data_IF_662434232035
#
_entry.id   IF_662434232035
#
_cell.length_a   1.000
_cell.length_b   1.000
_cell.length_c   1.000
_cell.angle_alpha   90.00
_cell.angle_beta   90.00
_cell.angle_gamma   90.00
#
_symmetry.space_group_name_H-M   'P 1'
#
loop_
_entity.id
_entity.type
_entity.pdbx_description
1 polymer ?
#
# COMPACT_ATOMS: atom_id res chain seq x y z
N UNK A 1 35.33 17.75 1.59
CA UNK A 1 35.06 16.99 0.98
C UNK A 1 33.65 16.46 1.85
N UNK A 2 32.54 16.87 2.44
CA UNK A 2 31.73 16.06 3.34
C UNK A 2 30.46 16.94 2.96
N UNK A 3 30.38 17.44 1.53
CA UNK A 3 29.08 17.96 1.40
C UNK A 3 28.28 17.43 0.16
N UNK A 4 28.42 16.32 -0.57
CA UNK A 4 27.73 15.56 -1.48
C UNK A 4 27.31 14.39 -0.89
N UNK A 5 26.57 14.30 0.20
CA UNK A 5 25.76 12.81 0.37
C UNK A 5 24.38 13.29 1.21
N UNK A 6 23.91 14.63 1.16
CA UNK A 6 22.26 15.18 2.02
C UNK A 6 22.00 15.70 0.42
N UNK A 7 21.80 15.60 -0.96
CA UNK A 7 21.17 16.01 -1.73
C UNK A 7 19.81 14.74 -1.53
N UNK A 8 18.83 15.25 -0.99
CA UNK A 8 17.11 14.90 -1.21
C UNK A 8 17.07 15.07 -2.56
N UNK A 9 17.17 13.44 -3.39
CA UNK A 9 17.00 13.55 -4.56
C UNK A 9 15.03 13.05 -4.35
N UNK A 10 14.45 13.94 -4.57
CA UNK A 10 13.11 13.79 -4.60
C UNK A 10 12.61 12.81 -5.16
N UNK A 11 12.03 11.77 -5.36
CA UNK A 11 11.77 10.79 -5.98
C UNK A 11 11.71 10.86 -7.77
N UNK A 12 12.65 10.59 -8.30
CA UNK A 12 13.28 10.78 -9.88
C UNK A 12 11.62 11.18 -10.54
N UNK A 13 11.96 12.21 -11.08
CA UNK A 13 10.79 12.50 -12.21
C UNK A 13 10.85 11.55 -13.74
N UNK A 14 11.45 10.44 -13.35
CA UNK A 14 11.04 9.94 -14.36
C UNK A 14 10.39 8.79 -14.16
N UNK A 15 9.70 8.83 -13.30
CA UNK A 15 8.53 7.68 -12.76
C UNK A 15 6.79 8.66 -13.04
N UNK A 16 6.99 9.59 -13.38
CA UNK A 16 5.64 10.71 -12.86
C UNK A 16 4.98 9.99 -14.28
N UNK A 17 3.71 9.57 -13.61
CA UNK A 17 2.32 9.33 -14.83
C UNK A 17 2.48 7.53 -14.51
N UNK A 18 3.57 7.07 -13.87
CA UNK A 18 3.37 4.90 -13.74
C UNK A 18 2.17 5.26 -12.79
N UNK A 19 1.48 3.90 -12.65
CA UNK A 19 0.47 3.54 -11.31
C UNK A 19 1.72 2.89 -10.19
N UNK A 20 1.98 3.50 -9.05
CA UNK A 20 2.14 3.00 -7.98
C UNK A 20 1.29 2.14 -7.45
N UNK A 21 0.26 2.38 -7.43
CA UNK A 21 -1.44 1.32 -6.33
C UNK A 21 -1.86 1.22 -7.68
N UNK A 22 -2.59 -0.02 -7.86
CA UNK A 22 -3.72 -0.41 -8.73
C UNK A 22 -4.75 -1.34 -7.88
N UNK A 23 -5.74 -1.54 -7.73
CA UNK A 23 -6.19 -2.00 -7.35
C UNK A 23 -7.52 -2.29 -8.42
N UNK A 24 -8.06 -4.17 -8.76
CA UNK A 24 -8.43 -4.80 -9.09
C UNK A 24 -9.48 -5.33 -8.74
N UNK A 25 -11.15 -4.98 -9.02
CA UNK A 25 -12.29 -5.58 -8.50
C UNK A 25 -12.32 -5.72 -7.07
N UNK A 26 -11.84 -4.80 -6.23
CA UNK A 26 -11.76 -4.92 -4.73
C UNK A 26 -13.28 -4.85 -4.32
N UNK A 27 -13.44 -6.00 -3.84
CA UNK A 27 -14.75 -6.38 -2.72
C UNK A 27 -14.16 -6.49 -1.64
N UNK A 28 -15.08 -5.69 -0.48
CA UNK A 28 -14.74 -5.99 1.22
C UNK A 28 -15.81 -6.17 1.59
N UNK A 29 -16.49 -7.16 2.84
CA UNK A 29 -17.52 -7.09 3.17
C UNK A 29 -16.72 -7.60 4.72
N UNK A 30 -18.00 -6.92 5.40
CA UNK A 30 -17.74 -8.15 7.41
C UNK A 30 -18.76 -8.12 7.36
N UNK A 31 -18.82 -9.75 7.69
CA UNK A 31 -20.28 -10.56 7.88
C UNK A 31 -20.72 -10.32 6.43
N UNK A 32 -22.13 -10.16 6.46
CA UNK A 32 -23.31 -10.07 5.21
C UNK A 32 -23.20 -8.77 4.86
N UNK A 33 -22.18 -7.96 4.94
CA UNK A 33 -22.30 -6.23 4.99
C UNK A 33 -21.40 -5.70 3.72
N UNK A 34 -21.97 -5.59 2.98
CA UNK A 34 -20.51 -5.30 1.26
C UNK A 34 -20.66 -4.00 1.83
N UNK A 35 -19.78 -3.18 2.04
CA UNK A 35 -19.17 -2.12 2.06
C UNK A 35 -18.25 -1.46 0.68
N UNK A 36 -17.43 -2.10 0.28
CA UNK A 36 -16.94 -2.05 -1.19
C UNK A 36 -17.30 -3.08 -2.36
N UNK A 37 -17.51 -2.53 -3.20
CA UNK A 37 -18.29 -2.90 -4.39
C UNK A 37 -17.32 -3.31 -5.77
N UNK A 38 -16.74 -4.42 -5.89
CA UNK A 38 -16.28 -4.21 -7.98
C UNK A 38 -15.13 -2.95 -7.54
N UNK A 39 -14.45 -2.10 -6.85
CA UNK A 39 -14.04 -1.08 -7.15
C UNK A 39 -12.46 -1.39 -8.00
N UNK A 40 -11.95 -0.83 -9.20
CA UNK A 40 -10.81 -0.68 -9.47
C UNK A 40 -10.40 0.34 -10.03
N UNK A 41 -9.48 0.58 -9.83
CA UNK A 41 -8.54 2.13 -9.04
C UNK A 41 -7.04 1.99 -9.38
N UNK A 42 -6.20 3.30 -9.91
CA UNK A 42 -5.07 2.97 -10.12
C UNK A 42 -4.60 4.73 -9.71
N UNK A 43 -3.92 4.90 -8.97
CA UNK A 43 -2.94 6.28 -8.33
C UNK A 43 -1.72 5.86 -9.01
N UNK A 44 -0.84 7.12 -9.54
CA UNK A 44 0.08 7.26 -10.43
C UNK A 44 0.78 7.88 -9.55
N UNK A 45 2.00 8.48 -9.66
CA UNK A 45 3.32 8.25 -8.55
C UNK A 45 3.29 10.11 -8.94
N UNK A 46 3.29 10.90 -8.26
CA UNK A 46 3.07 12.54 -7.95
C UNK A 46 1.93 12.75 -7.96
N UNK A 47 0.61 11.40 -8.52
CA UNK A 47 -0.64 12.12 -7.99
C UNK A 47 -1.54 12.28 -7.13
N UNK A 48 -1.94 13.44 -6.54
CA UNK A 48 -2.68 13.45 -5.44
C UNK A 48 -4.35 13.26 -5.77
N UNK A 49 -4.59 11.94 -5.34
CA UNK A 49 -6.61 11.51 -5.66
C UNK A 49 -6.87 12.09 -4.43
N UNK A 50 -8.12 12.80 -4.14
CA UNK A 50 -8.85 12.86 -3.03
C UNK A 50 -10.02 12.51 -3.25
N UNK A 51 -10.34 11.55 -2.08
CA UNK A 51 -12.14 10.70 -2.12
C UNK A 51 -12.68 11.16 -1.44
N UNK A 52 -14.21 11.45 -1.67
CA UNK A 52 -14.92 12.37 -1.17
C UNK A 52 -16.48 11.94 -1.76
N UNK A 53 -17.03 12.00 -0.53
CA UNK A 53 -18.71 11.20 -0.40
C UNK A 53 -19.62 11.14 0.55
N UNK A 54 -20.78 10.87 1.06
CA UNK A 54 -21.39 10.85 2.55
C UNK A 54 -20.65 9.71 3.03
N UNK A 55 -21.01 10.10 4.45
CA UNK A 55 -20.53 8.52 5.80
C UNK A 55 -20.88 7.93 5.55
N UNK A 56 -20.50 6.84 5.97
CA UNK A 56 -20.52 5.11 5.26
C UNK A 56 -20.40 4.51 3.96
N UNK A 57 -20.03 5.86 3.06
CA UNK A 57 -19.80 5.30 1.79
C UNK A 57 -18.75 4.27 1.48
N UNK A 58 -17.71 4.11 2.27
CA UNK A 58 -17.09 2.81 1.90
C UNK A 58 -15.49 3.76 1.93
N UNK A 59 -15.36 5.20 1.88
CA UNK A 59 -14.53 5.63 1.75
C UNK A 59 -12.98 5.18 2.81
N UNK A 60 -13.24 5.13 4.15
CA UNK A 60 -11.78 5.00 4.83
C UNK A 60 -11.73 3.99 4.65
N UNK A 61 -12.69 2.53 4.42
CA UNK A 61 -12.29 1.15 3.93
C UNK A 61 -11.81 0.75 2.65
N UNK A 62 -11.77 1.81 1.89
CA UNK A 62 -10.92 1.93 0.76
C UNK A 62 -9.68 2.23 1.17
N UNK A 63 -9.30 3.31 1.93
CA UNK A 63 -8.24 3.58 1.86
C UNK A 63 -7.30 2.91 2.75
N UNK A 64 -7.66 1.86 3.93
CA UNK A 64 -7.28 0.72 5.06
C UNK A 64 -6.95 0.03 3.99
N UNK A 65 -7.29 -0.94 3.03
CA UNK A 65 -7.23 -1.65 1.90
C UNK A 65 -6.41 -1.66 1.28
N UNK A 66 -5.66 -0.65 0.44
CA UNK A 66 -4.99 0.08 0.04
C UNK A 66 -3.07 -0.11 0.49
N UNK A 67 -3.34 -0.29 2.19
CA UNK A 67 -2.04 -0.71 2.89
C UNK A 67 -2.24 -2.05 3.46
N UNK A 68 -3.66 -2.85 3.25
CA UNK A 68 -4.25 -3.87 3.51
C UNK A 68 -3.81 -3.96 5.30
N UNK A 69 -4.24 -2.99 5.91
CA UNK A 69 -4.85 -2.59 6.90
C UNK A 69 -6.12 -3.36 7.54
N UNK A 70 -7.15 -3.79 6.16
CA UNK A 70 -8.09 -4.12 6.18
C UNK A 70 -7.60 -4.72 4.97
N UNK A 71 -7.99 -6.34 4.88
CA UNK A 71 -7.66 -7.17 3.83
C UNK A 71 -8.91 -7.18 2.63
N UNK A 72 -8.76 -7.38 2.21
CA UNK A 72 -9.64 -7.66 0.83
C UNK A 72 -10.54 -9.01 0.80
N UNK A 73 -11.59 -8.66 0.76
CA UNK A 73 -12.87 -9.68 0.58
C UNK A 73 -12.54 -10.93 -0.87
N UNK A 74 -12.12 -10.42 -1.90
CA UNK A 74 -12.09 -10.84 -3.24
C UNK A 74 -11.07 -9.09 -3.79
N UNK A 75 -10.56 -9.38 -4.78
CA UNK A 75 -9.84 -8.96 -5.99
C UNK A 75 -8.08 -8.42 -5.48
N UNK A 76 -7.59 -7.59 -6.51
CA UNK A 76 -6.15 -7.51 -5.98
C UNK A 76 -5.74 -6.54 -5.76
N UNK A 77 -4.59 -5.86 -5.05
CA UNK A 77 -4.45 -5.00 -4.28
C UNK A 77 -3.03 -4.95 -5.17
N UNK A 78 -2.39 -3.89 -6.28
CA UNK A 78 -0.47 -3.94 -6.67
C UNK A 78 -0.43 -3.11 -5.83
N UNK A 79 1.35 -2.38 -5.31
CA UNK A 79 1.89 -1.40 -4.91
C UNK A 79 3.16 -1.93 -5.52
N UNK A 80 3.78 -0.42 -6.45
CA UNK A 80 4.87 -1.37 -7.17
C UNK A 80 5.19 -2.32 -8.02
N UNK A 81 3.88 -2.54 -8.36
CA UNK A 81 3.64 -4.14 -9.25
C UNK A 81 3.21 -5.22 -8.44
N UNK A 82 3.87 -5.12 -7.32
CA UNK A 82 3.84 -6.53 -6.21
C UNK A 82 2.40 -6.65 -5.81
N UNK A 83 1.53 -7.99 -6.09
CA UNK A 83 0.25 -8.00 -5.06
C UNK A 83 0.52 -8.25 -3.72
N UNK A 84 -0.32 -7.25 -2.95
CA UNK A 84 -0.06 -7.25 -1.50
C UNK A 84 -1.03 -7.95 -1.20
N UNK A 85 -2.23 -8.64 -1.45
CA UNK A 85 -3.28 -9.82 -1.25
C UNK A 85 -2.35 -11.21 -1.38
N UNK A 86 -1.64 -11.67 -1.81
CA UNK A 86 -0.65 -12.52 -1.93
C UNK A 86 -0.06 -13.05 -0.64
N UNK A 87 -0.74 -13.92 0.10
CA UNK A 87 -0.07 -14.60 1.49
C UNK A 87 1.67 -14.62 1.60
N UNK A 88 2.29 -14.91 0.59
CA UNK A 88 3.57 -14.92 0.28
C UNK A 88 4.27 -13.21 0.63
N UNK A 89 3.87 -12.69 -0.22
CA UNK A 89 4.49 -11.16 0.46
C UNK A 89 4.40 -10.42 1.64
N UNK A 90 5.84 -10.42 1.81
CA UNK A 90 5.93 -9.50 3.35
C UNK A 90 5.07 -8.14 3.53
N UNK A 91 4.44 -8.04 3.76
CA UNK A 91 3.44 -6.63 3.60
C UNK A 91 4.26 -5.44 4.17
N UNK A 92 4.70 -5.91 5.61
CA UNK A 92 5.52 -4.98 6.16
C UNK A 92 6.94 -4.53 5.30
N UNK A 93 6.88 -4.83 4.79
CA UNK A 93 8.23 -4.50 3.42
C UNK A 93 7.96 -3.65 2.28
N UNK A 94 6.42 -3.36 2.41
CA UNK A 94 5.65 -2.53 1.44
C UNK A 94 4.99 -1.53 2.42
N UNK A 95 4.39 -1.71 3.50
CA UNK A 95 3.73 -0.36 4.64
C UNK A 95 4.83 0.26 5.13
N UNK A 96 5.92 0.13 5.37
CA UNK A 96 6.94 0.78 5.44
C UNK A 96 7.37 2.24 4.50
N UNK A 97 6.88 1.76 3.50
CA UNK A 97 6.41 2.69 1.93
C UNK A 97 5.85 3.26 1.41
N UNK A 98 4.70 3.36 2.34
CA UNK A 98 3.35 3.94 3.02
C UNK A 98 3.05 4.76 3.98
N UNK A 99 3.35 6.30 4.21
CA UNK A 99 2.60 6.86 5.29
C UNK A 99 1.18 6.45 5.72
N UNK A 100 0.78 6.21 6.60
CA UNK A 100 -0.82 6.27 7.09
C UNK A 100 -1.11 7.57 8.23
N UNK A 101 -1.96 8.66 7.65
CA UNK A 101 -2.43 9.51 8.94
C UNK A 101 -3.57 8.95 9.30
N UNK A 102 -4.09 9.07 10.44
CA UNK A 102 -5.64 8.46 10.33
C UNK A 102 -6.74 9.42 11.51
N UNK A 103 -7.78 9.51 11.35
CA UNK A 103 -8.89 10.49 11.80
C UNK A 103 -7.90 10.67 13.52
N UNK A 104 -8.13 9.89 14.62
CA UNK A 104 -7.27 9.73 15.97
C UNK A 104 -5.87 9.96 15.37
N UNK A 105 -5.36 10.64 15.82
CA UNK A 105 -3.47 10.68 16.01
C UNK A 105 -2.91 9.30 16.13
N UNK A 106 -3.26 9.02 17.10
CA UNK A 106 -2.55 7.32 17.01
C UNK A 106 -1.26 7.83 17.53
N UNK A 107 -0.75 8.60 18.26
CA UNK A 107 0.39 8.54 18.95
C UNK A 107 0.78 7.63 20.28
N UNK A 108 2.03 7.39 20.33
CA UNK A 108 2.29 6.73 21.84
C UNK A 108 2.37 7.55 22.71
N UNK A 109 1.32 7.55 23.56
CA UNK A 109 0.92 8.45 24.96
C UNK A 109 2.54 8.04 25.76
N UNK A 110 2.88 6.81 26.07
CA UNK A 110 4.02 6.61 26.92
C UNK A 110 5.41 6.94 26.43
N UNK A 111 5.44 7.46 25.17
CA UNK A 111 7.02 8.09 24.28
C UNK A 111 6.83 9.63 24.14
N UNK A 112 7.73 10.39 23.64
CA UNK A 112 7.30 11.80 23.95
C UNK A 112 7.77 11.57 22.52
N UNK A 113 7.14 13.02 21.81
CA UNK A 113 7.57 13.37 20.36
C UNK A 113 9.01 13.00 19.54
N UNK A 114 9.73 13.21 19.93
CA UNK A 114 10.79 12.75 19.20
C UNK A 114 10.82 11.03 19.23
N UNK A 115 10.29 10.51 20.27
CA UNK A 115 10.37 9.48 20.66
C UNK A 115 9.07 8.46 19.03
N UNK A 116 8.35 9.00 19.16
CA UNK A 116 7.11 8.43 18.64
C UNK A 116 7.97 8.89 16.86
N UNK A 117 8.62 9.68 16.75
CA UNK A 117 8.69 10.28 15.10
C UNK A 117 9.95 9.40 14.96
N UNK A 118 11.25 9.41 15.75
CA UNK A 118 12.26 7.93 15.87
C UNK A 118 12.12 6.41 15.76
N UNK A 119 10.89 6.09 16.39
CA UNK A 119 10.50 5.10 17.01
C UNK A 119 10.90 3.26 15.84
N UNK A 120 9.97 4.10 14.70
CA UNK A 120 9.60 3.21 13.55
C UNK A 120 11.40 2.98 12.44
N UNK A 121 11.72 4.75 12.27
CA UNK A 121 13.18 4.62 11.34
C UNK A 121 14.03 3.64 12.17
N UNK A 122 14.63 4.48 13.90
CA UNK A 122 15.35 2.77 14.11
C UNK A 122 15.07 2.00 14.31
N UNK A 123 14.00 1.35 14.92
CA UNK A 123 13.68 -0.06 15.01
C UNK A 123 14.04 -0.34 13.38
N UNK A 124 13.56 0.13 12.16
CA UNK A 124 13.55 -0.56 10.71
C UNK A 124 15.58 -0.63 10.38
N UNK A 125 15.73 0.76 10.84
CA UNK A 125 17.00 0.79 10.13
C UNK A 125 18.43 0.15 10.78
N UNK A 126 18.02 -0.41 12.09
CA UNK A 126 18.91 -1.28 13.07
C UNK A 126 18.29 -2.89 12.79
N UNK A 127 17.24 -3.31 12.06
CA UNK A 127 16.97 -4.42 11.60
C UNK A 127 17.59 -4.53 9.84
N UNK A 128 17.73 -3.53 8.78
CA UNK A 128 18.16 -3.81 7.97
C UNK A 128 19.57 -3.70 8.10
N UNK A 129 20.15 -3.10 9.11
CA UNK A 129 21.73 -3.07 9.17
C UNK A 129 22.37 -4.50 9.85
N UNK A 130 21.55 -5.00 10.91
CA UNK A 130 21.43 -6.54 11.08
C UNK A 130 21.74 -7.67 9.87
N UNK A 131 20.32 -7.34 9.20
CA UNK A 131 20.32 -7.80 8.16
C UNK A 131 21.39 -7.97 7.08
N UNK A 132 21.70 -6.56 6.33
CA UNK A 132 22.95 -6.30 5.69
C UNK A 132 24.25 -7.30 6.43
N UNK A 133 24.68 -6.81 7.63
CA UNK A 133 25.88 -7.34 8.11
C UNK A 133 26.01 -8.74 8.19
N UNK A 134 24.65 -9.51 8.75
CA UNK A 134 24.36 -11.01 8.24
C UNK A 134 24.84 -11.32 7.21
N UNK A 135 23.97 -10.98 6.14
CA UNK A 135 24.27 -11.37 4.69
C UNK A 135 25.82 -11.20 4.50
N UNK A 136 26.32 -10.19 4.66
CA UNK A 136 28.09 -9.76 4.27
C UNK A 136 28.72 -10.44 5.16
N UNK A 137 28.83 -10.64 5.91
CA UNK A 137 29.53 -12.35 6.81
C UNK A 137 29.23 -13.44 6.68
N UNK A 138 28.15 -13.91 5.61
CA UNK A 138 28.00 -15.21 5.34
C UNK A 138 28.41 -15.63 3.49
N UNK A 139 28.97 -13.93 2.94
CA UNK A 139 28.20 -13.50 1.38
C UNK A 139 29.85 -14.50 1.11
N UNK A 140 30.78 -14.36 1.55
CA UNK A 140 32.39 -14.86 1.43
C UNK A 140 32.33 -16.62 1.19
N UNK A 141 31.62 -17.07 2.38
CA UNK A 141 31.56 -18.81 2.72
C UNK A 141 30.70 -18.95 1.25
N UNK A 142 29.58 -18.32 1.45
CA UNK A 142 28.14 -18.90 -0.12
C UNK A 142 28.99 -18.96 -1.20
N UNK A 143 30.04 -17.73 -1.60
CA UNK A 143 30.36 -17.87 -3.10
C UNK A 143 31.64 -18.84 -3.08
N UNK A 144 32.55 -19.46 -2.01
CA UNK A 144 33.28 -20.20 -1.91
C UNK A 144 32.59 -21.36 -2.35
N UNK A 145 31.50 -21.63 -1.50
CA UNK A 145 30.79 -23.43 -2.20
C UNK A 145 30.14 -22.91 -3.60
N UNK A 146 29.38 -22.00 -3.87
CA UNK A 146 28.73 -21.31 -5.24
C UNK A 146 29.99 -21.76 -6.21
N UNK A 147 31.25 -21.08 -6.37
CA UNK A 147 31.98 -21.36 -6.83
C UNK A 147 32.59 -23.04 -7.20
N UNK A 148 32.23 -23.83 -5.93
CA UNK A 148 32.56 -25.60 -5.94
C UNK A 148 31.22 -26.38 -6.79
N UNK A 149 30.07 -25.43 -6.59
CA UNK A 149 28.83 -26.59 -6.51
C UNK A 149 28.09 -26.30 -7.58
N UNK A 150 27.75 -24.49 -7.71
CA UNK A 150 26.62 -24.07 -8.47
C UNK A 150 26.79 -24.23 -9.90
N UNK A 151 27.30 -24.31 -10.24
CA UNK A 151 27.75 -25.04 -12.44
C UNK A 151 26.42 -26.53 -11.97
N UNK A 152 27.30 -27.28 -11.04
CA UNK A 152 26.26 -28.45 -11.50
C UNK A 152 24.69 -28.40 -10.47
N UNK A 153 24.75 -27.26 -9.27
CA UNK A 153 23.28 -27.30 -9.02
C UNK A 153 22.37 -26.71 -10.11
N UNK A 154 23.23 -25.68 -10.66
CA UNK A 154 22.29 -24.88 -11.63
C UNK A 154 21.70 -25.67 -12.83
N UNK A 155 22.65 -26.95 -13.16
CA UNK A 155 22.51 -28.24 -14.56
C UNK A 155 21.17 -28.90 -13.69
N UNK A 156 21.06 -29.01 -12.55
CA UNK A 156 19.99 -29.87 -11.94
C UNK A 156 18.58 -28.79 -11.81
N UNK A 157 18.83 -28.22 -11.20
CA UNK A 157 17.57 -27.01 -11.46
C UNK A 157 16.89 -26.13 -12.98
N UNK A 158 17.64 -26.49 -13.95
CA UNK A 158 17.64 -25.85 -15.24
C UNK A 158 16.88 -27.44 -15.70
N UNK A 159 17.10 -28.62 -15.56
CA UNK A 159 16.74 -29.97 -15.95
C UNK A 159 14.95 -29.85 -15.18
N UNK A 160 15.03 -29.58 -13.88
CA UNK A 160 14.35 -29.44 -13.17
C UNK A 160 13.12 -28.97 -13.29
N UNK A 161 13.00 -27.23 -14.24
CA UNK A 161 12.22 -26.02 -14.59
C UNK A 161 11.60 -26.75 -15.68
N UNK A 162 12.58 -27.49 -16.42
CA UNK A 162 12.53 -27.76 -17.72
C UNK A 162 10.84 -28.76 -17.98
N UNK A 163 11.06 -30.02 -16.62
CA UNK A 163 9.67 -30.66 -16.10
C UNK A 163 8.68 -30.61 -15.80
N UNK A 164 9.04 -29.57 -14.70
CA UNK A 164 8.05 -28.83 -14.43
C UNK A 164 7.04 -27.56 -15.66
N UNK A 165 7.85 -27.12 -16.14
CA UNK A 165 7.01 -25.94 -17.07
C UNK A 165 6.48 -27.76 -18.07
N UNK A 166 6.69 -28.27 -18.49
CA UNK A 166 6.50 -29.25 -19.32
C UNK A 166 4.65 -29.82 -18.84
N UNK A 167 5.07 -29.98 -17.40
CA UNK A 167 4.27 -30.38 -16.50
C UNK A 167 3.03 -29.30 -16.51
N UNK A 168 3.59 -28.36 -16.44
CA UNK A 168 2.61 -27.65 -16.26
C UNK A 168 1.61 -27.18 -17.32
N UNK A 169 2.03 -26.92 -18.53
CA UNK A 169 1.77 -27.31 -20.19
C UNK A 169 0.40 -28.38 -20.25
N UNK A 170 1.02 -29.14 -19.42
CA UNK A 170 0.28 -30.78 -20.10
C UNK A 170 -1.41 -30.11 -18.84
N UNK A 171 -1.00 -29.87 -17.68
CA UNK A 171 -2.27 -30.15 -16.54
C UNK A 171 -3.30 -28.41 -17.12
N UNK A 172 -2.54 -28.16 -18.14
CA UNK A 172 -3.30 -26.98 -18.47
C UNK A 172 -3.95 -27.14 -19.61
N UNK A 173 -3.51 -27.88 -20.75
CA UNK A 173 -4.44 -28.45 -21.46
C UNK A 173 -5.31 -29.63 -20.90
N UNK A 174 -5.01 -30.57 -20.08
CA UNK A 174 -6.20 -30.95 -19.40
C UNK A 174 -7.10 -30.51 -18.68
N UNK A 175 -6.78 -29.24 -18.03
CA UNK A 175 -7.98 -28.07 -17.28
C UNK A 175 -8.74 -27.61 -18.16
N UNK A 176 -8.38 -27.17 -19.62
CA UNK A 176 -8.99 -26.48 -20.29
C UNK A 176 -10.08 -27.01 -20.63
N UNK A 177 -10.68 -28.17 -21.38
CA UNK A 177 -12.16 -29.26 -21.51
C UNK A 177 -12.87 -29.40 -20.55
N UNK A 178 -11.76 -29.18 -19.19
CA UNK A 178 -12.53 -29.70 -18.05
C UNK A 178 -13.65 -28.76 -17.67
N UNK A 179 -12.89 -27.17 -17.65
CA UNK A 179 -14.01 -26.13 -17.55
C UNK A 179 -14.91 -25.69 -18.48
N UNK A 180 -14.88 -25.88 -19.59
CA UNK A 180 -15.21 -25.95 -20.73
C UNK A 180 -16.73 -26.61 -20.52
N UNK A 181 -16.44 -27.97 -20.09
CA UNK A 181 -17.55 -28.59 -20.06
C UNK A 181 -18.16 -28.36 -18.59
N UNK A 182 -17.79 -28.25 -17.87
CA UNK A 182 -17.91 -27.69 -16.26
C UNK A 182 -19.00 -26.24 -16.64
N UNK A 183 -18.33 -25.16 -16.71
CA UNK A 183 -19.24 -24.22 -17.26
C UNK A 183 -20.59 -24.46 -18.43
N UNK A 184 -20.76 -25.59 -19.40
CA UNK A 184 -21.86 -26.17 -19.71
C UNK A 184 -23.29 -26.67 -19.11
N UNK A 185 -22.20 -27.05 -17.47
CA UNK A 185 -23.70 -27.44 -16.75
C UNK A 185 -23.97 -26.64 -15.77
N UNK A 186 -23.71 -25.37 -15.78
CA UNK A 186 -24.13 -24.12 -15.18
C UNK A 186 -26.03 -24.07 -14.83
N UNK A 187 -26.36 -24.24 -13.80
CA UNK A 187 -27.52 -24.15 -13.62
C UNK A 187 -28.02 -23.12 -12.55
N UNK A 188 -28.98 -22.20 -13.18
CA UNK A 188 -29.42 -21.20 -12.09
C UNK A 188 -30.96 -21.30 -11.43
N UNK A 189 -31.15 -21.56 -10.04
CA UNK A 189 -32.53 -21.59 -9.59
C UNK A 189 -32.58 -20.84 -8.87
N UNK A 190 -34.05 -20.63 -8.44
CA UNK A 190 -34.37 -19.55 -7.93
C UNK A 190 -34.87 -20.34 -6.41
N UNK A 191 -34.25 -20.37 -5.59
CA UNK A 191 -34.63 -20.60 -3.65
C UNK A 191 -34.66 -19.22 -3.20
N UNK A 192 -36.04 -19.38 -2.94
CA UNK A 192 -36.41 -18.25 -2.01
C UNK A 192 -36.23 -16.98 -1.80
N UNK A 193 -35.89 -16.32 -3.55
CA UNK A 193 -35.81 -15.28 -3.83
C UNK A 193 -34.46 -14.82 -3.69
N UNK A 194 -33.51 -15.94 -3.83
CA UNK A 194 -32.26 -15.95 -4.04
C UNK A 194 -31.85 -16.71 -5.45
N UNK A 195 -31.12 -15.89 -6.72
CA UNK A 195 -30.56 -17.07 -7.59
C UNK A 195 -29.51 -17.96 -6.60
N UNK A 196 -29.87 -19.18 -6.82
CA UNK A 196 -28.46 -19.83 -6.47
C UNK A 196 -28.09 -20.77 -7.95
N UNK A 197 -26.85 -20.72 -7.95
CA UNK A 197 -26.04 -20.97 -9.22
C UNK A 197 -25.26 -22.89 -8.88
N UNK A 198 -25.42 -23.40 -9.70
CA UNK A 198 -24.64 -25.11 -8.94
C UNK A 198 -24.73 -25.63 -10.52
N UNK A 199 -23.41 -26.38 -10.04
CA UNK A 199 -22.90 -27.06 -11.68
C UNK A 199 -22.33 -28.56 -11.03
N UNK A 200 -22.23 -28.91 -11.91
CA UNK A 200 -22.52 -31.03 -12.20
C UNK A 200 -20.91 -31.23 -10.60
N UNK A 201 -21.07 -31.99 -9.83
CA UNK A 201 -20.77 -32.02 -8.35
C UNK A 201 -19.31 -32.69 -9.22
N UNK A 202 -18.99 -33.66 -10.04
CA UNK A 202 -18.33 -34.95 -10.33
C UNK A 202 -17.25 -33.81 -11.40
N UNK A 203 -17.86 -33.27 -12.08
CA UNK A 203 -16.91 -31.93 -12.90
C UNK A 203 -16.43 -30.87 -12.04
N UNK A 204 -17.02 -30.67 -10.99
CA UNK A 204 -16.32 -29.52 -10.21
C UNK A 204 -15.44 -30.47 -9.14
N UNK A 205 -15.55 -31.49 -8.78
CA UNK A 205 -14.28 -32.24 -7.76
C UNK A 205 -13.35 -32.90 -9.15
N UNK A 206 -13.13 -32.88 -10.21
CA UNK A 206 -12.35 -33.20 -11.33
C UNK A 206 -11.68 -31.70 -11.38
N UNK A 207 -12.21 -30.74 -11.81
CA UNK A 207 -11.68 -29.38 -12.32
C UNK A 207 -10.76 -29.36 -10.86
N UNK A 208 -11.36 -28.95 -10.15
CA UNK A 208 -10.47 -28.09 -8.40
C UNK A 208 -9.07 -29.60 -8.63
N UNK A 209 -9.65 -30.76 -8.77
CA UNK A 209 -7.97 -31.27 -8.77
C UNK A 209 -6.87 -31.13 -9.79
N UNK A 210 -7.52 -30.53 -10.68
CA UNK A 210 -6.54 -30.56 -11.78
C UNK A 210 -5.97 -29.29 -11.71
N UNK A 211 -6.42 -28.00 -11.33
CA UNK A 211 -6.59 -26.83 -10.31
C UNK A 211 -5.32 -26.78 -9.42
N UNK A 212 -5.63 -27.73 -8.80
CA UNK A 212 -4.88 -27.68 -7.45
C UNK A 212 -3.32 -28.34 -7.77
N UNK A 213 -3.52 -29.78 -8.97
CA UNK A 213 -1.97 -29.89 -9.44
C UNK A 213 -1.12 -28.81 -10.37
N UNK A 214 -2.05 -27.86 -10.78
CA UNK A 214 -1.51 -27.04 -11.47
C UNK A 214 -0.79 -25.91 -10.66
N UNK A 215 -1.58 -25.28 -9.66
CA UNK A 215 -1.13 -24.80 -8.48
C UNK A 215 0.70 -24.95 -7.71
N UNK A 216 0.01 -26.09 -7.18
CA UNK A 216 1.20 -26.79 -6.40
C UNK A 216 2.54 -26.89 -7.63
N UNK A 217 2.31 -27.44 -8.89
CA UNK A 217 3.38 -27.29 -9.66
C UNK A 217 3.96 -25.92 -10.35
N UNK A 218 3.09 -24.84 -10.56
CA UNK A 218 3.47 -23.31 -10.94
C UNK A 218 4.17 -23.18 -9.17
N UNK A 219 3.89 -23.54 -8.36
CA UNK A 219 4.52 -23.02 -6.80
C UNK A 219 5.71 -23.63 -6.97
N UNK A 220 6.05 -24.98 -7.19
CA UNK A 220 7.09 -25.67 -7.65
C UNK A 220 8.26 -25.01 -8.61
N UNK A 221 7.89 -24.89 -9.50
CA UNK A 221 8.25 -24.09 -10.87
C UNK A 221 8.99 -22.67 -10.31
N UNK A 222 8.20 -22.20 -9.50
CA UNK A 222 8.74 -20.38 -9.04
C UNK A 222 9.45 -20.85 -7.76
N UNK A 223 9.90 -21.94 -7.58
CA UNK A 223 10.36 -22.05 -5.87
C UNK A 223 11.91 -22.73 -6.67
N UNK A 224 12.14 -23.17 -7.84
CA UNK A 224 13.48 -23.45 -8.90
C UNK A 224 13.74 -22.47 -9.49
N UNK A 225 14.60 -21.70 -8.35
CA UNK A 225 15.48 -20.87 -8.91
C UNK A 225 16.85 -21.52 -9.26
N UNK A 226 17.66 -20.83 -10.32
CA UNK A 226 19.16 -20.69 -10.03
C UNK A 226 19.27 -20.45 -8.80
N UNK A 227 21.10 -21.26 -8.49
CA UNK A 227 21.88 -20.46 -7.72
C UNK A 227 22.26 -19.28 -8.14
N UNK A 228 22.77 -18.14 -7.57
CA UNK A 228 23.70 -17.18 -8.10
C UNK A 228 24.71 -16.68 -7.39
N UNK A 229 26.08 -16.19 -7.48
CA UNK A 229 26.80 -15.37 -6.63
C UNK A 229 26.28 -14.14 -5.48
N UNK A 230 26.06 -14.33 -4.78
CA UNK A 230 25.87 -13.27 -3.69
C UNK A 230 27.33 -12.09 -4.15
N UNK A 231 26.41 -10.90 -4.08
CA UNK A 231 26.81 -9.89 -4.08
C UNK A 231 26.83 -9.29 -2.26
N UNK A 232 27.71 -8.42 -2.26
CA UNK A 232 27.98 -7.64 -0.67
C UNK A 232 26.73 -6.76 -0.78
N UNK A 233 25.67 -6.13 0.09
CA UNK A 233 24.97 -5.17 0.35
C UNK A 233 25.30 -4.06 1.38
N UNK A 234 25.39 -2.62 0.13
CA UNK A 234 25.96 -1.89 1.40
C UNK A 234 24.65 -1.51 2.63
N UNK A 235 25.63 -1.48 3.78
CA UNK A 235 25.49 -0.99 5.01
C UNK A 235 24.44 0.36 4.96
N UNK A 236 23.31 0.30 5.85
CA UNK A 236 22.70 1.31 5.44
C UNK A 236 23.01 2.79 6.42
N UNK A 237 23.85 1.72 7.15
CA UNK A 237 24.82 2.88 8.16
C UNK A 237 25.95 2.23 9.25
N UNK A 238 27.03 2.71 9.18
CA UNK A 238 27.92 2.25 10.10
C UNK A 238 27.57 1.39 11.30
N UNK A 239 26.94 1.95 12.13
CA UNK A 239 26.49 1.48 13.68
C UNK A 239 24.92 1.87 14.16
N UNK A 240 24.22 0.83 15.06
CA UNK A 240 23.42 1.27 15.68
C UNK A 240 23.08 2.54 16.30
N UNK A 241 24.53 3.43 16.62
CA UNK A 241 24.14 4.40 16.88
C UNK A 241 24.14 5.47 15.70
N UNK A 242 25.16 5.12 14.71
CA UNK A 242 24.64 6.47 13.95
C UNK A 242 23.18 6.09 13.17
N UNK A 243 22.63 4.98 12.83
CA UNK A 243 20.96 4.49 12.81
C UNK A 243 20.30 5.78 13.80
N UNK A 244 20.79 5.83 15.12
CA UNK A 244 19.79 6.35 15.61
C UNK A 244 19.81 7.82 16.30
N UNK A 245 21.18 8.21 15.69
CA UNK A 245 21.63 9.61 15.68
C UNK A 245 21.18 10.38 14.56
N UNK A 246 21.33 9.64 12.98
CA UNK A 246 20.22 9.89 11.87
C UNK A 246 18.81 9.80 11.91
N UNK A 247 17.92 8.85 12.53
CA UNK A 247 16.73 9.16 13.25
C UNK A 247 16.57 10.67 13.80
N UNK A 248 16.90 10.70 14.83
CA UNK A 248 16.91 12.39 15.79
C UNK A 248 17.10 13.37 14.42
N UNK A 249 17.78 13.36 14.36
CA UNK A 249 18.23 14.40 13.38
C UNK A 249 17.80 14.93 12.25
N UNK A 250 16.31 14.01 11.50
CA UNK A 250 15.77 14.37 10.91
C UNK A 250 14.27 14.36 11.38
N UNK A 251 14.05 13.86 12.43
CA UNK A 251 12.67 13.92 13.62
C UNK A 251 12.96 15.53 14.53
N UNK A 252 13.77 15.94 14.64
CA UNK A 252 14.40 17.44 14.84
C UNK A 252 14.57 18.59 13.73
N UNK A 253 14.57 18.03 12.69
CA UNK A 253 14.32 18.83 11.10
C UNK A 253 12.71 18.56 11.02
N UNK A 254 12.25 17.44 10.98
CA UNK A 254 10.78 17.56 10.54
C UNK A 254 9.77 18.48 12.05
N UNK A 255 10.07 18.27 12.88
CA UNK A 255 9.62 19.06 14.32
C UNK A 255 9.91 20.78 13.91
N UNK A 256 11.16 20.85 13.75
CA UNK A 256 11.51 22.33 12.59
C UNK A 256 10.53 22.99 12.19
N UNK A 257 9.92 21.96 10.94
CA UNK A 257 9.45 22.39 9.78
C UNK A 257 7.87 22.66 10.11
N UNK A 258 7.45 21.52 11.18
CA UNK A 258 6.32 22.24 11.70
C UNK A 258 5.94 22.90 13.37
N UNK A 259 7.24 23.70 13.30
CA UNK A 259 6.84 24.51 14.53
C UNK A 259 6.89 23.75 15.88
N UNK A 260 7.36 23.09 15.80
CA UNK A 260 7.08 22.29 17.01
C UNK A 260 8.62 21.72 17.68
N UNK A 261 9.78 22.26 17.37
CA UNK A 261 11.16 21.69 17.70
C UNK A 261 11.30 21.90 19.45
N UNK A 262 10.49 22.73 20.16
CA UNK A 262 10.56 22.85 21.54
C UNK A 262 9.45 21.78 22.44
N UNK A 263 9.11 20.80 21.26
CA UNK A 263 7.78 20.27 22.05
C UNK A 263 8.59 18.66 21.73
N UNK A 264 9.95 18.72 21.53
CA UNK A 264 10.38 17.63 21.36
C UNK A 264 10.44 16.77 22.24
N UNK A 265 10.83 17.26 23.40
CA UNK A 265 11.07 15.71 24.49
C UNK A 265 9.75 15.95 25.48
N UNK A 266 8.39 16.50 25.36
CA UNK A 266 7.50 16.44 26.10
C UNK A 266 6.26 15.15 25.56
N UNK A 267 5.50 14.87 25.94
CA UNK A 267 4.56 13.90 26.03
C UNK A 267 2.97 14.46 25.25
N UNK A 268 2.74 13.70 24.01
CA UNK A 268 1.49 13.65 23.43
C UNK A 268 0.02 14.11 24.44
N UNK A 269 0.14 14.13 25.46
CA UNK A 269 -0.88 14.22 26.38
C UNK A 269 -1.02 16.04 26.39
N UNK A 270 0.72 16.75 26.29
CA UNK A 270 0.61 18.28 26.55
C UNK A 270 0.28 18.74 25.54
N UNK A 271 0.17 18.14 24.27
CA UNK A 271 -0.17 18.99 22.56
C UNK A 271 -1.94 19.17 22.64
N UNK A 272 -1.92 20.58 21.76
CA UNK A 272 -3.45 21.08 21.18
C UNK A 272 -3.70 19.41 20.40
N UNK A 273 -5.21 19.66 19.68
CA UNK A 273 -5.41 18.52 18.64
C UNK A 273 -4.76 18.53 17.28
N UNK A 274 -4.60 19.99 16.91
CA UNK A 274 -3.96 19.92 15.54
C UNK A 274 -2.21 20.19 15.78
N UNK A 275 -1.58 19.86 17.24
CA UNK A 275 0.03 19.72 17.56
C UNK A 275 0.35 17.82 17.09
N UNK A 276 -0.99 17.76 17.96
CA UNK A 276 -0.92 15.93 17.36
C UNK A 276 -1.24 15.38 15.86
N UNK A 277 -2.21 16.13 15.57
CA UNK A 277 -1.88 15.50 14.13
C UNK A 277 -0.68 15.93 13.06
N UNK A 278 0.29 17.40 13.07
CA UNK A 278 1.05 17.65 12.90
C UNK A 278 1.71 16.60 12.84
N UNK A 279 2.30 15.82 14.30
CA UNK A 279 3.12 15.10 15.02
C UNK A 279 3.03 14.12 14.08
N UNK A 280 1.93 13.31 13.97
CA UNK A 280 1.39 12.20 13.33
C UNK A 280 1.71 12.12 12.12
N UNK A 281 1.30 13.75 11.36
CA UNK A 281 2.47 13.39 9.77
C UNK A 281 3.71 13.49 9.99
N UNK A 282 4.34 14.18 10.49
CA UNK A 282 5.89 14.39 9.95
C UNK A 282 6.14 12.52 10.67
N UNK A 283 5.31 12.37 11.72
CA UNK A 283 6.11 10.94 12.14
C UNK A 283 5.89 9.73 10.96
N UNK A 284 4.81 9.57 9.86
CA UNK A 284 4.45 9.24 8.95
C UNK A 284 5.78 9.32 7.96
N UNK A 285 5.95 10.94 7.64
CA UNK A 285 7.12 11.63 6.61
C UNK A 285 8.37 10.88 6.94
N UNK A 286 8.55 10.58 8.26
CA UNK A 286 9.93 10.45 8.54
C UNK A 286 10.45 8.75 8.31
N UNK A 287 9.82 8.05 7.56
CA UNK A 287 9.89 6.93 6.84
C UNK A 287 10.40 7.26 5.66
N UNK A 288 10.52 8.32 5.12
CA UNK A 288 9.97 8.55 3.97
C UNK A 288 9.97 7.64 2.48
N UNK A 289 8.13 7.95 3.03
CA UNK A 289 7.34 7.30 2.40
C UNK A 289 7.04 7.61 0.94
N UNK A 290 6.96 6.27 0.16
CA UNK A 290 6.70 6.82 -1.56
C UNK A 290 5.07 7.64 -1.97
N UNK A 291 4.00 6.84 -0.77
CA UNK A 291 2.63 7.42 -0.65
C UNK A 291 2.35 7.56 0.62
N UNK A 292 1.65 8.36 0.82
CA UNK A 292 1.16 9.02 1.68
C UNK A 292 -0.87 9.02 1.86
N UNK A 293 -1.77 8.53 2.77
CA UNK A 293 -2.58 8.30 2.83
C UNK A 293 -3.08 8.91 3.90
N UNK A 294 -4.14 9.94 3.80
CA UNK A 294 -5.03 10.58 4.52
C UNK A 294 -6.20 9.84 5.05
N UNK A 295 -6.91 9.66 6.34
CA UNK A 295 -8.24 9.33 6.50
C UNK A 295 -8.74 10.03 7.03
N UNK A 296 -9.57 11.36 6.81
CA UNK A 296 -10.17 12.62 7.26
C UNK A 296 -9.24 13.08 8.29
N UNK A 297 -8.35 13.44 8.29
CA UNK A 297 -6.80 14.03 8.73
C UNK A 297 -7.07 15.22 10.00
N UNK A 298 -8.43 16.08 9.91
CA UNK A 298 -9.09 17.09 10.33
C UNK A 298 -10.46 16.81 10.97
N UNK A 299 -10.65 15.85 11.07
CA UNK A 299 -12.23 15.54 11.73
C UNK A 299 -12.46 15.45 12.71
N UNK A 300 -11.18 15.32 13.45
CA UNK A 300 -10.90 14.89 14.94
C UNK A 300 -10.40 16.42 15.90
N UNK A 301 -10.43 17.62 14.83
CA UNK A 301 -9.91 19.13 15.65
C UNK A 301 -11.02 19.98 15.28
N UNK A 302 -10.72 20.93 16.70
CA UNK A 302 -11.80 21.88 16.41
C UNK A 302 -11.41 23.08 15.08
N UNK A 303 -12.02 23.52 14.43
CA UNK A 303 -12.17 24.27 13.49
C UNK A 303 -10.88 25.19 13.29
N UNK A 304 -10.64 26.08 14.15
CA UNK A 304 -9.59 26.79 14.32
C UNK A 304 -7.95 26.34 13.97
N UNK A 305 -7.65 24.80 14.01
CA UNK A 305 -6.38 24.09 14.01
C UNK A 305 -6.87 23.34 12.64
N UNK A 306 -8.00 23.48 12.19
CA UNK A 306 -7.92 22.51 10.81
C UNK A 306 -7.15 23.35 9.84
N UNK A 307 -6.64 24.62 9.61
CA UNK A 307 -5.79 25.54 8.50
C UNK A 307 -4.37 24.81 9.04
N UNK A 308 -3.82 25.18 9.87
CA UNK A 308 -2.44 24.48 10.11
C UNK A 308 -1.98 22.96 9.49
N UNK A 309 -3.18 22.55 9.54
CA UNK A 309 -2.74 21.02 9.39
C UNK A 309 -3.21 20.83 7.61
N UNK A 310 -4.01 21.55 7.40
CA UNK A 310 -4.14 21.56 5.75
C UNK A 310 -3.02 22.11 4.71
N UNK A 311 -2.44 23.32 5.80
CA UNK A 311 -0.99 23.79 4.93
C UNK A 311 0.25 22.84 4.82
N UNK A 312 -0.45 22.28 6.02
CA UNK A 312 0.97 21.23 5.93
C UNK A 312 1.02 19.96 4.97
N UNK A 313 -0.36 19.65 4.62
CA UNK A 313 -0.54 18.50 3.50
C UNK A 313 -0.21 19.09 2.40
N UNK A 314 -0.85 20.23 2.31
CA UNK A 314 -1.00 20.95 0.86
C UNK A 314 0.97 21.31 0.62
N UNK A 315 1.73 21.59 1.84
CA UNK A 315 3.30 21.45 1.57
C UNK A 315 3.75 20.21 0.88
N UNK A 316 3.32 19.38 1.55
CA UNK A 316 3.88 18.13 1.05
C UNK A 316 3.34 17.59 -0.09
N UNK A 317 2.54 18.02 -0.27
CA UNK A 317 1.54 17.96 -2.16
C UNK A 317 2.47 18.72 -2.78
N UNK A 318 3.30 20.03 -2.40
CA UNK A 318 3.69 20.56 -3.30
C UNK A 318 5.07 20.25 -3.85
N UNK A 319 5.63 19.57 -2.67
CA UNK A 319 6.60 18.46 -2.64
C UNK A 319 6.63 17.56 -4.29
N UNK A 320 5.42 17.32 -4.62
CA UNK A 320 5.45 15.89 -5.34
C UNK A 320 5.37 14.93 -4.82
N UNK A 321 4.79 14.75 -3.27
CA UNK A 321 4.63 13.56 -2.73
C UNK A 321 3.27 13.35 -3.29
N UNK A 322 2.85 11.82 -3.76
CA UNK A 322 2.03 11.01 -3.86
C UNK A 322 0.99 10.60 -2.78
N UNK A 323 -0.12 11.33 -2.91
CA UNK A 323 -1.18 11.14 -1.95
C UNK A 323 -2.57 10.33 -2.18
N UNK A 324 -3.30 9.64 -1.15
CA UNK A 324 -4.67 9.25 -1.23
C UNK A 324 -5.13 10.25 -0.28
N UNK A 325 -6.43 10.76 -0.06
CA UNK A 325 -6.18 11.80 0.97
C UNK A 325 -8.40 11.79 0.94
N UNK A 326 -8.59 10.78 2.11
CA UNK A 326 -10.06 11.29 2.29
C UNK A 326 -10.26 12.23 3.26
N UNK A 327 -11.73 13.59 2.45
CA UNK A 327 -11.92 14.72 3.81
C UNK A 327 -12.96 14.93 2.97
N UNK A 328 -13.07 15.82 3.94
CA UNK A 328 -14.52 16.83 3.74
C UNK A 328 -14.36 17.94 3.87
N UNK A 329 -13.58 18.28 3.73
CA UNK A 329 -12.91 20.00 2.79
C UNK A 329 -12.78 20.18 1.71
N UNK A 330 -13.88 20.40 1.19
CA UNK A 330 -14.26 20.31 -0.03
C UNK A 330 -13.50 21.91 -1.05
N UNK A 331 -12.73 22.85 -0.30
CA UNK A 331 -11.93 23.84 -0.48
C UNK A 331 -10.39 23.11 -1.13
N UNK A 332 -9.97 22.82 -0.04
CA UNK A 332 -8.80 21.67 0.33
C UNK A 332 -8.94 20.62 -0.86
N UNK A 333 -10.08 19.91 -1.22
CA UNK A 333 -10.25 18.86 -2.25
C UNK A 333 -9.77 19.56 -3.21
N UNK A 334 -10.38 20.89 -3.77
CA UNK A 334 -10.29 21.73 -5.04
C UNK A 334 -8.75 21.87 -5.11
N UNK A 335 -8.29 22.29 -3.92
CA UNK A 335 -7.02 23.07 -4.53
C UNK A 335 -5.72 22.24 -4.89
N UNK A 336 -5.69 21.08 -3.71
CA UNK A 336 -4.86 20.07 -3.90
C UNK A 336 -4.75 19.10 -4.71
N UNK A 337 -6.33 18.41 -4.89
CA UNK A 337 -6.54 17.38 -5.88
C UNK A 337 -5.73 17.54 -7.52
N UNK A 338 -5.14 16.15 -7.68
CA UNK A 338 -5.09 16.27 -8.97
C UNK A 338 -6.21 15.51 -10.02
N UNK A 339 -6.82 14.39 -9.00
CA UNK A 339 -8.11 13.79 -9.23
C UNK A 339 -8.90 13.70 -8.27
N UNK A 340 -10.28 14.35 -8.37
CA UNK A 340 -10.88 13.64 -7.42
C UNK A 340 -12.09 12.50 -7.13
N UNK A 341 -12.25 11.74 -6.93
CA UNK A 341 -13.10 10.16 -6.90
C UNK A 341 -14.60 10.57 -5.67
N UNK A 342 -15.77 10.40 -6.53
CA UNK A 342 -17.08 10.27 -5.72
C UNK A 342 -17.21 8.89 -5.57
N UNK A 343 -17.18 8.83 -4.09
CA UNK A 343 -17.88 7.63 -3.72
C UNK A 343 -18.86 6.87 -3.09
N UNK A 344 -20.10 6.48 -3.07
CA UNK A 344 -20.69 6.36 -2.60
C UNK A 344 -21.61 4.96 -2.84
N UNK A 345 -22.19 4.01 -1.91
CA UNK A 345 -22.79 2.79 -1.35
C UNK A 345 -21.71 1.76 -1.73
N UNK A 346 -20.16 2.03 -1.82
CA UNK A 346 -18.88 1.28 -2.04
C UNK A 346 -18.63 1.12 -2.89
N UNK A 347 -19.25 2.23 -3.97
CA UNK A 347 -18.51 2.21 -5.44
C UNK A 347 -17.95 3.73 -5.67
N UNK A 348 -16.67 3.75 -6.66
CA UNK A 348 -16.62 4.75 -7.22
C UNK A 348 -17.87 4.88 -8.08
N UNK A 349 -18.25 6.78 -8.30
CA UNK A 349 -19.46 6.51 -9.43
C UNK A 349 -19.64 7.82 -10.01
N UNK A 350 -18.69 8.41 -9.75
CA UNK A 350 -17.51 9.75 -10.61
C UNK A 350 -16.37 9.92 -10.10
N UNK A 351 -15.43 10.04 -11.33
CA UNK A 351 -14.06 11.08 -10.87
C UNK A 351 -13.97 11.91 -11.73
N UNK A 352 -12.75 12.72 -11.61
CA UNK A 352 -12.41 13.95 -12.94
C UNK A 352 -11.14 15.20 -11.71
N UNK A 353 -11.05 15.33 -13.02
CA UNK A 353 -10.02 16.65 -12.48
C UNK A 353 -10.81 17.54 -11.48
N UNK A 354 -10.32 18.39 -10.58
CA UNK A 354 -11.30 19.37 -9.35
C UNK A 354 -12.49 20.04 -10.04
N UNK A 355 -11.92 20.90 -11.59
CA UNK A 355 -12.15 22.16 -12.28
C UNK A 355 -13.24 21.15 -12.86
N UNK A 356 -13.89 20.13 -13.59
CA UNK A 356 -14.80 19.57 -13.78
C UNK A 356 -15.26 18.95 -12.91
N UNK A 357 -15.24 18.38 -11.98
CA UNK A 357 -15.75 17.89 -11.03
C UNK A 357 -16.47 18.28 -10.43
N UNK A 358 -16.43 19.64 -10.10
CA UNK A 358 -17.28 20.12 -8.98
C UNK A 358 -17.54 21.73 -10.11
N UNK A 359 -17.34 21.66 -11.26
CA UNK A 359 -18.00 22.66 -11.72
C UNK A 359 -19.16 22.20 -12.96
N UNK A 360 -18.88 21.14 -13.15
CA UNK A 360 -19.91 20.29 -14.03
C UNK A 360 -20.21 18.57 -13.65
N UNK A 361 -20.45 18.23 -12.39
CA UNK A 361 -20.84 17.45 -11.93
C UNK A 361 -22.13 16.76 -13.07
N UNK A 362 -21.67 14.89 -13.45
CA UNK A 362 -22.47 14.22 -14.07
C UNK A 362 -23.25 13.52 -13.64
N UNK A 363 -22.77 12.49 -12.36
CA UNK A 363 -23.65 11.99 -11.40
C UNK A 363 -25.07 12.34 -10.86
N UNK A 364 -26.02 12.10 -10.96
CA UNK A 364 -27.00 12.85 -10.12
C UNK A 364 -26.87 12.96 -8.69
N UNK A 365 -26.49 11.38 -7.81
CA UNK A 365 -26.00 11.76 -6.35
C UNK A 365 -24.85 12.22 -6.36
N UNK A 366 -23.63 12.85 -7.41
CA UNK A 366 -23.03 13.76 -6.76
C UNK A 366 -23.34 15.03 -6.64
N UNK A 367 -24.13 15.70 -7.76
CA UNK A 367 -25.18 16.86 -7.99
C UNK A 367 -25.92 17.56 -6.59
N UNK A 368 -26.66 16.05 -5.92
CA UNK A 368 -27.38 16.29 -4.60
C UNK A 368 -26.27 16.43 -3.58
N UNK A 369 -25.10 15.45 -3.43
CA UNK A 369 -24.40 15.61 -2.53
C UNK A 369 -23.23 17.17 -2.20
N UNK A 370 -23.09 17.84 -3.42
CA UNK A 370 -22.13 19.02 -3.70
C UNK A 370 -23.48 20.04 -2.83
N UNK A 371 -24.92 20.05 -3.30
CA UNK A 371 -25.63 21.02 -3.40
C UNK A 371 -25.90 21.00 -1.98
N UNK A 372 -25.46 19.78 -1.01
CA UNK A 372 -25.67 20.26 0.39
C UNK A 372 -24.18 20.44 1.41
N UNK A 373 -23.33 20.73 0.61
CA UNK A 373 -22.16 20.28 1.42
C UNK A 373 -21.66 21.74 0.77
N UNK A 374 -21.80 22.50 -0.34
CA UNK A 374 -21.30 23.64 -1.09
C UNK A 374 -22.62 25.25 -0.84
#
# INVERSE_FOLDING_TARGET
>A
MAEEILTNESPELRDVGKPIIEVVNLTKKFGDLLVLDDISESVRVGEKVVVIGPSGGGKSTFLRCLNCLEDPTSGQIFFEGVDLADLKVDINEHRRKMGMVFQQFNLFNNLTVKKNITLAPVKIGIADLRKAKRHNAFTPLYNKLFDKFGAKYNEHIAKKREMLQTKVEQLKTELEPVVEAWEQTKTVEEVAGKSVVSYDPELTKKKLAIANKLEQTERALAHAVPAERRELIPLPAESAKAVREAAEENAMRLLRRIGLEDKADVYPSTLSGGQKQRVAIVRALAMNPKVMLFDEPTSALDPEMVGEVLDLIKQVADEGMTMVIVTHEMGFAREVGTRILFMAEGKVLEQAPPEEFFGNPQHPRLREFLAKVL
#
